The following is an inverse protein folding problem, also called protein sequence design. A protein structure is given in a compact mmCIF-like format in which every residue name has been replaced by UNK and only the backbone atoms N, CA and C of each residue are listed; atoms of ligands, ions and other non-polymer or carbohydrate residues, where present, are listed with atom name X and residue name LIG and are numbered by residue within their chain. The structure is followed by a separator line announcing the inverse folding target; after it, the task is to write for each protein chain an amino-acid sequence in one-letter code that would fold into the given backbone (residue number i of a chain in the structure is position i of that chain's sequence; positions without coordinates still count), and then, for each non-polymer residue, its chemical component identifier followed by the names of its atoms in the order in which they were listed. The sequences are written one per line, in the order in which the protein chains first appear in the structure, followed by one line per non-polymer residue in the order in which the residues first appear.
data_IF_016472540229
#
_entry.id   IF_016472540229
#
_cell.length_a   1.000
_cell.length_b   1.000
_cell.length_c   1.000
_cell.angle_alpha   90.00
_cell.angle_beta   90.00
_cell.angle_gamma   90.00
#
_symmetry.space_group_name_H-M   'P 1'
#
loop_
_entity.id
_entity.type
_entity.pdbx_description
1 polymer ?
#
# COMPACT_ATOMS: atom_id res chain seq x y z
N UNK A 1 -20.57 -12.13 25.68
CA UNK A 1 -19.96 -12.08 27.28
C UNK A 1 -18.49 -12.34 26.22
N UNK A 2 -17.72 -11.59 26.30
CA UNK A 2 -17.44 -10.10 26.78
C UNK A 2 -16.38 -9.18 25.70
N UNK A 3 -17.04 -7.64 25.58
CA UNK A 3 -16.24 -7.25 24.26
C UNK A 3 -15.55 -6.12 25.15
N UNK A 4 -14.10 -6.09 24.17
CA UNK A 4 -13.12 -5.20 24.78
C UNK A 4 -13.51 -4.30 23.89
N UNK A 5 -13.70 -2.95 24.76
CA UNK A 5 -14.58 -1.75 24.06
C UNK A 5 -12.77 -0.85 24.06
N UNK A 6 -12.34 0.01 22.96
CA UNK A 6 -11.11 0.34 22.83
C UNK A 6 -11.90 2.08 22.86
N UNK A 7 -11.50 2.68 23.53
CA UNK A 7 -11.94 4.59 23.89
C UNK A 7 -10.92 4.91 23.25
N UNK A 8 -11.06 6.27 22.46
CA UNK A 8 -10.32 7.03 21.39
C UNK A 8 -9.39 8.11 22.61
N UNK A 9 -8.47 8.11 22.41
CA UNK A 9 -7.42 9.63 22.73
C UNK A 9 -7.77 10.79 22.55
N UNK A 10 -8.70 11.81 23.70
CA UNK A 10 -8.02 13.06 23.26
C UNK A 10 -7.37 14.12 23.34
N UNK A 11 -6.52 15.12 22.61
CA UNK A 11 -5.83 15.43 22.54
C UNK A 11 -6.28 17.02 23.43
N UNK A 12 -5.40 17.34 24.63
CA UNK A 12 -5.66 18.52 25.48
C UNK A 12 -4.91 19.22 25.41
N UNK A 13 -5.38 20.36 24.40
CA UNK A 13 -4.37 21.89 24.13
C UNK A 13 -5.04 22.54 25.46
N UNK A 14 -3.68 22.67 26.81
CA UNK A 14 -2.95 23.42 27.93
C UNK A 14 -3.23 25.27 26.90
N UNK A 15 -4.38 26.08 27.50
CA UNK A 15 -4.33 27.36 27.39
C UNK A 15 -3.18 28.46 28.94
N UNK A 16 -3.47 29.24 28.24
CA UNK A 16 -2.39 30.25 28.89
C UNK A 16 -3.18 30.90 30.05
N UNK A 17 -2.28 31.34 31.16
CA UNK A 17 -3.42 31.77 32.34
C UNK A 17 -2.45 32.57 32.84
N UNK A 18 -3.07 33.51 33.37
CA UNK A 18 -1.80 35.63 33.31
C UNK A 18 -1.30 35.35 35.14
N UNK A 19 -0.29 36.66 34.65
CA UNK A 19 0.38 37.58 35.62
C UNK A 19 -0.64 37.94 37.01
N UNK A 20 -0.06 37.66 38.24
CA UNK A 20 -0.15 39.04 38.89
C UNK A 20 0.94 39.81 39.52
N UNK A 21 0.79 40.93 39.75
CA UNK A 21 1.76 42.26 40.09
C UNK A 21 1.74 42.10 41.30
N UNK A 22 2.77 42.17 42.57
CA UNK A 22 2.93 42.48 43.79
C UNK A 22 4.49 43.25 43.73
N UNK A 23 4.07 44.64 44.45
CA UNK A 23 5.36 45.47 45.08
C UNK A 23 5.77 45.33 45.94
N UNK A 24 7.17 44.96 46.74
CA UNK A 24 7.59 44.81 47.89
C UNK A 24 9.10 45.00 47.95
N UNK A 25 9.96 46.08 48.47
CA UNK A 25 11.45 46.72 48.26
C UNK A 25 12.51 45.84 49.55
N UNK A 26 13.09 44.69 49.19
CA UNK A 26 14.51 44.43 50.09
C UNK A 26 15.31 43.59 49.58
N UNK A 27 16.84 44.35 49.72
CA UNK A 27 18.00 43.82 49.72
C UNK A 27 18.18 42.55 49.08
N UNK A 28 18.90 42.35 48.41
CA UNK A 28 20.22 42.07 47.18
C UNK A 28 20.72 40.61 48.52
N UNK A 29 20.27 39.10 47.68
CA UNK A 29 20.91 38.27 48.28
C UNK A 29 21.15 37.31 47.03
N UNK A 30 22.66 37.41 46.75
CA UNK A 30 23.09 36.46 45.41
C UNK A 30 23.12 35.31 46.03
N UNK A 31 22.18 34.16 45.55
CA UNK A 31 21.51 32.99 45.58
C UNK A 31 21.87 32.58 44.08
N UNK A 32 23.00 31.48 44.01
CA UNK A 32 23.71 30.99 43.06
C UNK A 32 22.41 30.10 42.24
N UNK A 33 22.26 29.95 41.04
CA UNK A 33 21.30 29.36 40.02
C UNK A 33 22.37 28.08 40.14
N UNK A 34 22.02 26.90 41.36
CA UNK A 34 22.24 25.78 40.96
C UNK A 34 21.44 25.15 39.56
N UNK A 35 22.48 25.45 38.85
CA UNK A 35 21.98 24.41 36.92
C UNK A 35 21.11 22.94 37.54
N UNK A 36 19.65 22.99 37.40
CA UNK A 36 19.22 21.78 37.35
C UNK A 36 19.59 20.94 36.38
N UNK A 37 20.18 20.07 36.17
CA UNK A 37 20.50 19.07 35.38
C UNK A 37 18.78 18.28 35.44
N UNK A 38 18.16 18.66 34.56
CA UNK A 38 16.64 17.59 34.19
C UNK A 38 17.61 16.04 33.59
N UNK A 39 17.52 15.80 35.41
CA UNK A 39 17.90 13.99 35.19
C UNK A 39 16.43 13.29 34.23
N UNK A 40 17.17 12.44 32.97
CA UNK A 40 16.15 11.84 32.52
C UNK A 40 15.91 10.92 33.01
N UNK A 41 14.22 10.47 32.44
CA UNK A 41 14.08 9.64 33.44
C UNK A 41 14.98 7.98 33.88
N UNK A 42 14.94 7.25 34.77
CA UNK A 42 15.76 6.14 35.07
C UNK A 42 15.52 5.14 33.92
N UNK A 43 14.43 4.86 33.51
CA UNK A 43 14.00 4.19 32.13
C UNK A 43 14.28 4.72 31.19
N UNK A 44 14.52 5.81 30.53
CA UNK A 44 15.27 6.62 29.10
C UNK A 44 16.64 6.16 29.57
N UNK A 45 17.25 6.36 30.33
CA UNK A 45 18.90 6.34 30.60
C UNK A 45 18.99 4.16 30.41
N UNK A 46 18.19 3.76 30.88
CA UNK A 46 18.47 2.63 30.87
C UNK A 46 18.04 1.50 29.76
N UNK A 47 17.00 2.53 28.57
CA UNK A 47 16.79 2.22 27.72
C UNK A 47 17.58 2.19 26.49
N UNK A 48 18.75 4.12 26.78
CA UNK A 48 19.21 4.88 25.59
C UNK A 48 20.66 4.13 25.71
N UNK A 49 20.60 3.72 26.69
CA UNK A 49 22.67 3.29 27.21
C UNK A 49 22.53 1.78 27.50
N UNK A 50 21.60 0.96 27.36
CA UNK A 50 21.31 -0.28 27.57
C UNK A 50 22.56 -1.38 27.07
N UNK A 51 23.28 -1.04 26.08
CA UNK A 51 24.70 -1.66 25.50
C UNK A 51 25.70 -1.62 26.20
N UNK A 52 25.77 -0.29 26.33
CA UNK A 52 26.52 0.28 27.43
C UNK A 52 26.63 0.38 28.88
N UNK A 53 25.46 -0.64 29.11
CA UNK A 53 25.25 -1.14 30.40
C UNK A 53 25.28 -2.35 30.94
N UNK A 54 25.05 -3.08 29.89
CA UNK A 54 25.32 -4.27 29.59
C UNK A 54 26.99 -4.62 29.39
N UNK A 55 27.71 -3.61 28.69
CA UNK A 55 28.92 -3.94 28.43
C UNK A 55 30.00 -3.54 30.03
N UNK A 56 29.23 -2.71 30.73
CA UNK A 56 29.50 -2.03 31.66
C UNK A 56 29.32 -3.84 32.95
N UNK A 57 28.11 -3.81 33.17
CA UNK A 57 27.82 -5.54 33.78
C UNK A 57 28.53 -6.79 33.62
N UNK A 58 28.74 -6.65 32.15
CA UNK A 58 29.48 -7.75 31.84
C UNK A 58 30.73 -7.66 30.87
N UNK A 59 31.43 -7.33 30.93
CA UNK A 59 33.01 -6.98 30.23
C UNK A 59 33.16 -7.77 29.37
N UNK A 60 32.55 -9.13 28.87
CA UNK A 60 32.95 -10.01 28.02
C UNK A 60 31.83 -9.88 26.72
N UNK A 61 30.38 -9.49 27.35
CA UNK A 61 29.65 -9.13 26.65
C UNK A 61 29.80 -8.25 25.07
N UNK A 62 29.31 -8.78 24.30
CA UNK A 62 29.61 -8.06 22.79
C UNK A 62 28.39 -7.96 22.13
N UNK A 63 27.66 -6.63 21.99
CA UNK A 63 26.57 -6.45 21.71
C UNK A 63 26.96 -6.48 20.01
N UNK A 64 26.10 -7.45 19.55
CA UNK A 64 26.09 -7.85 17.89
C UNK A 64 24.68 -7.75 17.45
N UNK A 65 24.49 -6.47 16.68
CA UNK A 65 22.97 -6.05 15.77
C UNK A 65 22.38 -7.27 15.03
N UNK A 66 23.67 -8.56 14.76
CA UNK A 66 23.04 -9.67 13.66
C UNK A 66 22.47 -10.75 14.83
N UNK A 67 22.50 -10.70 15.81
CA UNK A 67 22.00 -11.68 17.10
C UNK A 67 20.81 -10.96 17.72
N UNK A 68 20.29 -9.44 17.05
CA UNK A 68 18.70 -9.17 17.46
C UNK A 68 17.82 -9.95 16.37
N UNK A 69 16.71 -10.36 17.67
CA UNK A 69 15.48 -11.15 16.88
C UNK A 69 15.19 -10.06 16.32
N UNK A 70 15.17 -10.89 14.43
CA UNK A 70 14.31 -10.49 13.60
C UNK A 70 12.99 -9.99 13.96
N UNK A 71 12.32 -9.25 13.83
CA UNK A 71 10.84 -8.96 13.57
C UNK A 71 10.40 -9.09 12.15
N UNK A 72 10.11 -10.72 11.63
CA UNK A 72 9.29 -11.12 10.61
C UNK A 72 8.26 -10.48 9.85
N UNK A 73 7.64 -9.86 8.94
CA UNK A 73 6.32 -9.37 8.40
C UNK A 73 5.87 -10.98 7.48
N UNK A 74 6.99 -11.38 6.60
CA UNK A 74 6.01 -12.61 5.44
C UNK A 74 5.82 -13.69 6.70
N UNK A 75 4.68 -14.02 6.55
CA UNK A 75 4.21 -15.59 6.73
C UNK A 75 3.74 -16.53 5.80
N UNK A 76 4.25 -17.86 6.01
CA UNK A 76 5.25 -18.19 6.95
C UNK A 76 6.55 -17.19 6.77
N UNK A 77 7.31 -17.20 7.93
CA UNK A 77 8.34 -16.41 8.49
C UNK A 77 9.80 -17.95 8.06
N UNK A 78 9.32 -19.17 8.16
CA UNK A 78 10.04 -20.60 8.03
C UNK A 78 11.12 -20.35 6.79
N UNK A 79 12.06 -20.69 6.98
CA UNK A 79 13.03 -20.91 5.02
C UNK A 79 12.60 -22.33 4.82
N UNK A 80 12.36 -22.12 3.16
CA UNK A 80 12.19 -23.35 2.51
C UNK A 80 13.06 -23.52 1.13
N UNK A 81 13.19 -22.18 0.93
CA UNK A 81 13.62 -22.14 -0.79
C UNK A 81 14.61 -21.00 -1.04
N UNK A 82 15.58 -20.99 -2.09
CA UNK A 82 16.41 -20.18 -2.61
C UNK A 82 17.56 -19.41 -1.25
N UNK A 83 18.07 -20.85 -0.82
CA UNK A 83 19.00 -21.06 0.01
C UNK A 83 18.38 -20.24 1.55
N UNK A 84 17.19 -19.91 1.44
CA UNK A 84 17.10 -20.09 2.81
C UNK A 84 16.46 -18.49 3.03
N UNK A 85 16.42 -17.96 1.91
CA UNK A 85 16.08 -16.66 1.97
C UNK A 85 14.31 -16.45 1.33
N UNK A 86 13.85 -17.32 1.04
CA UNK A 86 12.46 -18.06 0.63
C UNK A 86 11.66 -18.79 1.56
N UNK A 87 10.41 -18.38 1.90
CA UNK A 87 9.38 -19.14 2.19
C UNK A 87 9.09 -20.35 1.74
N UNK A 88 8.41 -21.19 1.49
CA UNK A 88 7.69 -22.75 1.10
C UNK A 88 6.75 -22.10 0.36
N UNK A 89 6.53 -20.55 -0.36
CA UNK A 89 5.34 -20.12 -0.58
C UNK A 89 6.20 -19.69 -1.98
N UNK A 90 7.40 -19.33 -1.88
CA UNK A 90 8.12 -18.53 -3.28
C UNK A 90 8.40 -16.87 -2.49
N UNK A 91 8.11 -16.64 -1.22
CA UNK A 91 7.94 -15.72 -1.19
C UNK A 91 9.22 -15.05 -0.30
N UNK A 92 9.63 -13.72 -0.40
CA UNK A 92 11.10 -13.25 0.23
C UNK A 92 10.48 -12.86 1.85
N UNK A 93 11.17 -13.81 2.92
CA UNK A 93 11.35 -13.42 4.38
C UNK A 93 11.66 -12.13 4.66
N UNK A 94 10.48 -11.47 4.03
CA UNK A 94 10.96 -10.26 4.76
C UNK A 94 10.84 -9.94 6.17
N UNK A 95 11.80 -8.90 6.98
CA UNK A 95 11.89 -8.05 8.23
C UNK A 95 12.01 -6.97 8.53
N UNK A 96 11.59 -6.39 9.66
CA UNK A 96 11.63 -4.59 10.14
C UNK A 96 13.19 -4.51 9.88
N UNK A 97 13.78 -3.54 8.87
CA UNK A 97 14.72 -2.76 8.55
C UNK A 97 15.35 -3.40 7.50
N UNK A 98 15.28 -4.63 7.13
CA UNK A 98 15.44 -5.85 5.72
C UNK A 98 15.59 -3.74 4.55
N UNK A 99 17.10 -3.90 4.15
CA UNK A 99 17.74 -2.80 3.22
C UNK A 99 17.20 -3.68 1.86
N UNK A 100 16.51 -3.21 1.22
CA UNK A 100 16.12 -3.77 -0.56
C UNK A 100 16.91 -3.17 -1.25
N UNK A 101 18.35 -2.97 -1.53
CA UNK A 101 19.19 -2.10 -2.45
C UNK A 101 19.44 -2.10 -3.81
N UNK A 102 19.19 -1.58 -5.10
CA UNK A 102 19.27 -1.66 -6.27
C UNK A 102 20.65 -1.38 -6.49
N UNK A 103 20.88 -2.79 -7.01
CA UNK A 103 22.47 -2.78 -7.62
C UNK A 103 23.21 -2.17 -8.19
N UNK A 104 21.96 -1.15 -9.12
CA UNK A 104 22.45 -0.45 -10.46
C UNK A 104 22.66 0.54 -9.73
N UNK A 105 21.41 1.68 -9.12
CA UNK A 105 21.57 2.76 -8.76
C UNK A 105 22.21 3.24 -7.81
N UNK A 106 22.15 2.37 -6.72
CA UNK A 106 22.75 2.24 -5.12
C UNK A 106 21.69 2.71 -4.35
N UNK A 107 20.17 2.91 -5.20
CA UNK A 107 18.77 3.07 -3.97
C UNK A 107 18.94 2.07 -3.21
N UNK A 108 17.96 2.85 -1.97
CA UNK A 108 17.90 1.90 -0.72
C UNK A 108 16.66 1.87 -0.03
N UNK A 109 15.79 1.06 -0.10
CA UNK A 109 14.63 1.21 0.59
C UNK A 109 14.53 -0.02 1.73
N UNK A 110 14.36 0.70 2.64
CA UNK A 110 14.53 0.00 4.07
C UNK A 110 12.60 -0.41 4.71
N UNK A 111 12.63 -1.61 4.60
CA UNK A 111 11.74 -2.25 5.27
C UNK A 111 11.39 -1.64 6.18
N UNK A 112 9.69 -1.28 6.65
CA UNK A 112 9.00 -1.07 8.00
C UNK A 112 7.56 -1.66 8.18
N UNK A 113 6.89 -2.05 7.09
CA UNK A 113 5.61 -2.42 7.79
C UNK A 113 4.93 -3.79 6.45
N UNK A 114 4.15 -4.58 6.73
CA UNK A 114 3.34 -5.07 5.69
C UNK A 114 2.27 -4.18 5.40
N UNK A 115 2.32 -4.30 3.94
CA UNK A 115 0.72 -3.83 3.27
C UNK A 115 -0.33 -4.48 2.99
N UNK A 116 0.12 -5.30 2.25
CA UNK A 116 -0.82 -6.76 1.64
C UNK A 116 -0.10 -7.63 1.16
N UNK A 117 -0.30 -8.92 1.23
CA UNK A 117 0.01 -10.45 0.35
C UNK A 117 -0.92 -10.48 -0.31
N UNK A 118 -0.77 -11.48 -1.29
CA UNK A 118 -1.77 -11.54 -2.51
C UNK A 118 -0.83 -12.78 -3.57
N UNK A 119 -1.43 -13.20 -4.38
CA UNK A 119 -0.87 -13.89 -5.31
C UNK A 119 0.49 -13.98 -6.27
N UNK A 120 0.39 -12.80 -6.22
CA UNK A 120 1.78 -12.33 -6.85
C UNK A 120 2.77 -11.90 -6.02
N UNK A 121 2.51 -11.99 -4.40
CA UNK A 121 3.50 -11.77 -3.62
C UNK A 121 2.80 -10.91 -2.54
N UNK A 122 4.48 -9.88 -2.13
CA UNK A 122 3.81 -9.14 -0.74
C UNK A 122 4.52 -7.49 -1.37
N UNK A 123 3.22 -6.86 -1.07
CA UNK A 123 3.47 -5.21 -0.72
C UNK A 123 3.71 -4.57 0.82
N UNK A 124 4.66 -3.98 0.85
CA UNK A 124 5.58 -3.69 2.02
C UNK A 124 5.80 -1.97 1.99
N UNK A 125 6.18 -1.25 3.32
CA UNK A 125 6.13 0.01 3.03
C UNK A 125 7.63 0.51 3.38
N UNK A 126 8.17 1.30 2.55
CA UNK A 126 9.32 1.33 2.78
C UNK A 126 10.11 2.62 2.70
N UNK A 127 11.08 2.92 3.77
CA UNK A 127 11.75 4.54 3.67
C UNK A 127 12.49 4.51 2.70
N UNK A 128 12.42 5.23 1.77
CA UNK A 128 13.14 5.48 0.63
C UNK A 128 13.92 6.76 0.98
N UNK A 129 15.67 5.87 0.96
CA UNK A 129 16.57 6.96 1.90
C UNK A 129 16.94 7.94 0.85
N UNK A 130 17.01 7.48 -0.39
CA UNK A 130 17.41 9.08 -1.64
C UNK A 130 16.12 10.13 -1.44
N UNK A 131 15.01 10.02 -1.25
CA UNK A 131 13.86 10.78 -1.58
C UNK A 131 13.49 11.26 0.33
N UNK A 132 13.82 10.52 1.31
CA UNK A 132 13.39 10.67 2.52
C UNK A 132 11.88 10.58 2.75
N UNK A 133 11.11 9.59 1.37
CA UNK A 133 9.79 9.49 1.98
C UNK A 133 9.44 8.32 2.21
N UNK A 134 8.18 7.61 2.62
CA UNK A 134 7.42 6.28 2.35
C UNK A 134 7.31 6.42 1.29
N UNK A 135 7.09 4.47 0.76
CA UNK A 135 7.38 4.48 -0.35
C UNK A 135 6.78 2.93 -0.67
N UNK A 136 5.67 2.58 -1.30
CA UNK A 136 5.31 1.25 -1.31
C UNK A 136 6.12 0.00 -2.72
N UNK A 137 6.73 -0.94 -2.12
CA UNK A 137 7.65 -1.48 -3.20
C UNK A 137 6.63 -3.19 -2.68
N UNK A 138 6.45 -3.61 -3.85
CA UNK A 138 6.01 -4.80 -4.52
C UNK A 138 6.76 -5.38 -4.48
N UNK A 139 7.00 -6.89 -3.67
CA UNK A 139 8.32 -7.94 -3.74
C UNK A 139 7.49 -9.02 -4.50
N UNK A 140 7.84 -9.62 -5.78
CA UNK A 140 7.63 -10.43 -6.20
C UNK A 140 7.83 -11.71 -6.47
N UNK A 141 7.26 -12.97 -6.21
CA UNK A 141 7.26 -14.29 -5.78
C UNK A 141 8.17 -14.61 -6.59
N UNK A 142 9.41 -15.27 -5.81
CA UNK A 142 10.56 -16.15 -7.14
C UNK A 142 10.30 -17.09 -8.07
N UNK A 143 9.73 -16.72 -8.59
CA UNK A 143 8.84 -17.64 -9.61
C UNK A 143 8.95 -17.29 -10.78
N UNK A 144 9.24 -18.16 -11.94
CA UNK A 144 9.22 -17.70 -13.25
C UNK A 144 7.54 -16.99 -14.01
N UNK A 145 7.02 -17.52 -13.50
CA UNK A 145 5.21 -17.09 -14.41
C UNK A 145 5.01 -15.43 -13.37
N UNK A 146 5.38 -15.28 -12.33
CA UNK A 146 5.11 -14.05 -11.57
C UNK A 146 6.52 -13.03 -11.94
N UNK A 147 7.49 -13.57 -12.38
CA UNK A 147 8.65 -12.96 -13.02
C UNK A 147 8.08 -12.01 -14.40
N UNK A 148 7.81 -13.08 -15.43
CA UNK A 148 7.33 -13.14 -16.02
C UNK A 148 6.07 -11.91 -16.73
N UNK A 149 4.92 -12.27 -15.54
CA UNK A 149 4.14 -11.11 -15.94
C UNK A 149 4.41 -9.81 -14.88
N UNK A 150 5.35 -9.47 -14.04
CA UNK A 150 5.82 -8.76 -13.48
C UNK A 150 6.71 -7.81 -14.46
N UNK A 151 7.50 -8.17 -14.88
CA UNK A 151 8.02 -7.40 -16.28
C UNK A 151 7.32 -6.95 -17.21
N UNK A 152 5.79 -7.31 -17.44
CA UNK A 152 4.50 -7.00 -18.16
C UNK A 152 4.56 -5.59 -17.51
N UNK A 153 4.23 -5.83 -16.18
CA UNK A 153 3.51 -4.92 -15.37
C UNK A 153 4.34 -3.62 -15.15
N UNK A 154 5.81 -4.26 -15.68
CA UNK A 154 7.02 -2.81 -15.40
C UNK A 154 6.64 -2.17 -16.69
N UNK A 155 6.77 -2.81 -17.59
CA UNK A 155 6.57 -2.43 -19.22
C UNK A 155 5.50 -1.49 -19.78
N UNK A 156 4.54 -1.71 -19.02
CA UNK A 156 2.87 -1.28 -18.83
C UNK A 156 3.08 -0.06 -18.86
N UNK A 157 2.96 0.13 -16.95
CA UNK A 157 2.91 1.13 -16.25
C UNK A 157 4.59 1.79 -16.96
N UNK A 158 5.47 1.86 -17.35
CA UNK A 158 6.64 2.63 -17.56
C UNK A 158 6.18 3.64 -19.13
N UNK A 159 5.21 2.59 -20.01
CA UNK A 159 4.44 3.49 -21.00
C UNK A 159 3.67 4.87 -20.52
N UNK A 160 2.65 3.70 -19.81
CA UNK A 160 1.86 4.83 -19.22
C UNK A 160 2.33 6.16 -18.71
N UNK A 161 3.39 6.05 -17.72
CA UNK A 161 3.89 7.00 -16.71
C UNK A 161 4.67 7.88 -17.61
N UNK A 162 5.41 7.43 -18.92
CA UNK A 162 6.56 8.26 -19.42
C UNK A 162 5.72 8.82 -21.11
N UNK A 163 4.78 8.07 -21.69
CA UNK A 163 4.70 8.38 -23.03
C UNK A 163 3.16 8.95 -22.71
N UNK A 164 2.00 8.07 -22.14
CA UNK A 164 0.70 8.39 -22.00
C UNK A 164 -0.02 9.66 -20.72
N UNK A 165 1.14 9.19 -19.94
CA UNK A 165 0.62 10.86 -18.70
C UNK A 165 1.44 10.99 -17.94
N UNK A 166 2.90 11.71 -18.88
CA UNK A 166 4.35 11.89 -18.17
C UNK A 166 4.07 12.93 -16.71
N UNK A 167 2.77 13.77 -16.89
CA UNK A 167 2.79 14.67 -15.62
C UNK A 167 1.70 14.30 -14.44
N UNK A 168 1.54 13.25 -14.18
CA UNK A 168 1.19 12.79 -13.39
C UNK A 168 -0.81 13.04 -12.78
N UNK A 169 -1.37 13.22 -14.06
CA UNK A 169 -2.86 14.08 -14.21
C UNK A 169 -3.63 13.26 -14.57
N UNK A 170 -3.48 12.08 -14.59
CA UNK A 170 -4.36 10.79 -15.26
C UNK A 170 -4.66 9.92 -14.29
N UNK A 171 -4.55 9.96 -13.02
CA UNK A 171 -4.68 8.76 -11.52
C UNK A 171 -4.15 7.58 -12.29
N UNK A 172 -3.50 7.49 -12.47
CA UNK A 172 -2.20 6.24 -12.49
C UNK A 172 -1.53 6.01 -11.89
N UNK A 173 -1.48 4.89 -10.87
CA UNK A 173 0.02 4.86 -9.99
C UNK A 173 1.49 5.03 -10.78
N UNK A 174 2.30 5.97 -10.10
CA UNK A 174 3.78 6.19 -10.70
C UNK A 174 4.93 5.02 -9.93
N UNK A 175 5.25 4.48 -10.75
CA UNK A 175 6.54 3.58 -10.64
C UNK A 175 7.68 4.61 -10.49
N UNK A 176 8.28 4.53 -9.43
CA UNK A 176 9.56 4.97 -9.11
C UNK A 176 10.86 4.70 -9.28
N UNK A 177 10.59 3.26 -9.30
CA UNK A 177 11.52 2.27 -9.63
C UNK A 177 11.87 0.65 -9.73
N UNK A 178 12.12 0.09 -10.12
CA UNK A 178 12.68 -1.31 -10.28
C UNK A 178 13.79 -1.67 -9.98
N UNK A 179 13.68 -3.23 -9.59
CA UNK A 179 14.97 -3.76 -8.48
C UNK A 179 15.05 -5.05 -8.67
N UNK A 180 16.40 -5.88 -8.60
CA UNK A 180 16.27 -7.23 -8.48
C UNK A 180 16.97 -7.68 -7.23
N UNK A 181 16.24 -8.19 -6.58
CA UNK A 181 17.18 -8.16 -5.02
C UNK A 181 16.61 -9.75 -4.73
N UNK A 182 17.85 -10.67 -4.27
CA UNK A 182 17.53 -12.04 -3.80
C UNK A 182 17.00 -12.74 -4.92
N UNK A 183 17.06 -12.95 -6.11
CA UNK A 183 16.46 -13.31 -7.00
C UNK A 183 14.46 -13.05 -7.21
N UNK A 184 14.16 -11.89 -6.46
CA UNK A 184 12.82 -11.21 -6.56
C UNK A 184 12.87 -9.89 -7.38
N UNK A 185 11.92 -9.92 -8.02
CA UNK A 185 11.60 -8.48 -8.70
C UNK A 185 10.68 -7.85 -7.92
N UNK A 186 11.44 -6.13 -7.68
CA UNK A 186 10.93 -5.78 -6.73
C UNK A 186 10.75 -4.33 -7.51
N UNK A 187 8.99 -4.36 -7.05
CA UNK A 187 8.59 -2.63 -7.71
C UNK A 187 8.48 -1.53 -6.81
N UNK A 188 9.18 -0.76 -7.21
CA UNK A 188 8.82 0.80 -5.99
C UNK A 188 7.46 1.37 -7.07
N UNK A 189 6.69 1.82 -5.94
CA UNK A 189 5.89 2.87 -6.35
C UNK A 189 5.26 3.56 -5.02
N UNK A 190 5.04 5.33 -5.74
CA UNK A 190 4.28 5.90 -4.31
C UNK A 190 3.43 5.93 -3.72
N UNK A 191 3.67 6.22 -2.68
CA UNK A 191 2.54 5.52 -1.47
C UNK A 191 1.01 6.23 -0.92
N UNK A 192 0.31 5.28 -2.02
CA UNK A 192 -1.22 6.02 -1.26
C UNK A 192 -1.65 5.38 -0.04
N UNK A 193 -3.25 5.90 -0.24
CA UNK A 193 -4.38 5.70 1.14
C UNK A 193 -4.84 4.31 1.00
N UNK A 194 -5.76 4.28 1.37
CA UNK A 194 -6.74 2.83 1.87
C UNK A 194 -7.26 2.49 0.54
N UNK A 195 -7.98 1.55 -0.29
CA UNK A 195 -8.72 1.52 -1.36
C UNK A 195 -10.18 1.74 -1.11
N UNK A 196 -10.97 1.63 -2.05
CA UNK A 196 -11.93 2.04 -2.18
C UNK A 196 -13.01 1.22 -1.49
N UNK A 197 -12.85 -0.36 -1.53
CA UNK A 197 -13.17 -1.50 -0.64
C UNK A 197 -13.01 -1.36 0.57
N UNK A 198 -12.13 -0.89 1.55
CA UNK A 198 -11.69 -0.61 2.81
C UNK A 198 -12.40 0.40 3.02
N UNK A 199 -12.64 1.81 2.17
CA UNK A 199 -13.65 2.54 2.27
C UNK A 199 -15.30 2.10 2.33
N UNK A 200 -15.84 1.52 1.70
CA UNK A 200 -16.84 1.24 1.51
C UNK A 200 -17.13 0.34 3.25
N UNK A 201 -16.24 -0.62 3.72
CA UNK A 201 -16.25 -1.11 4.95
C UNK A 201 -16.49 -0.48 6.33
N UNK A 202 -15.35 0.68 6.03
CA UNK A 202 -15.49 1.80 7.23
C UNK A 202 -17.15 2.14 7.06
N UNK A 203 -17.42 2.85 5.89
CA UNK A 203 -18.87 3.19 6.02
C UNK A 203 -20.23 2.14 6.13
N UNK A 204 -19.66 1.20 6.60
CA UNK A 204 -20.08 -0.54 7.12
C UNK A 204 -21.14 -0.75 5.85
N UNK A 205 -20.55 -0.25 4.36
CA UNK A 205 -21.10 -1.12 3.83
C UNK A 205 -22.82 -0.47 3.18
N UNK A 206 -22.83 0.41 3.55
CA UNK A 206 -24.04 1.45 3.09
C UNK A 206 -24.31 2.25 1.88
N UNK A 207 -23.38 2.09 1.33
CA UNK A 207 -23.30 3.13 -0.14
C UNK A 207 -22.63 4.00 0.21
N UNK A 208 -22.10 5.00 -0.72
CA UNK A 208 -21.16 6.15 -1.06
C UNK A 208 -22.34 7.47 -1.26
N UNK A 209 -22.39 8.54 -1.00
CA UNK A 209 -23.09 9.93 -1.27
C UNK A 209 -22.98 10.02 -3.07
N UNK A 210 -24.04 10.00 -3.63
CA UNK A 210 -23.49 10.22 -4.92
C UNK A 210 -22.57 11.55 -5.49
N UNK A 211 -22.34 12.31 -5.01
CA UNK A 211 -21.35 12.98 -4.78
C UNK A 211 -19.82 12.55 -4.73
N UNK A 212 -19.70 12.01 -4.27
CA UNK A 212 -19.00 10.88 -3.75
C UNK A 212 -18.95 9.77 -5.30
N UNK A 213 -19.51 9.31 -5.31
CA UNK A 213 -19.49 8.08 -6.67
C UNK A 213 -19.20 8.83 -7.89
N UNK A 214 -19.70 10.38 -7.78
CA UNK A 214 -19.62 10.68 -9.16
C UNK A 214 -18.16 11.36 -9.23
N UNK A 215 -17.46 11.85 -8.31
CA UNK A 215 -15.85 12.52 -7.98
C UNK A 215 -15.07 11.16 -8.60
N UNK A 216 -15.51 9.86 -8.01
CA UNK A 216 -14.12 8.85 -8.24
C UNK A 216 -14.89 8.55 -9.57
N UNK A 217 -16.06 8.19 -9.89
CA UNK A 217 -16.01 7.92 -11.56
C UNK A 217 -15.54 8.49 -12.26
N UNK A 218 -15.70 9.68 -12.60
CA UNK A 218 -14.39 10.52 -13.68
C UNK A 218 -13.22 10.17 -13.23
N UNK A 219 -12.29 10.10 -11.93
CA UNK A 219 -11.15 10.03 -12.00
C UNK A 219 -10.97 8.82 -12.17
N UNK A 220 -11.69 7.39 -12.06
CA UNK A 220 -11.40 6.42 -12.98
C UNK A 220 -11.35 6.29 -14.20
N UNK A 221 -12.82 6.76 -15.27
CA UNK A 221 -12.73 6.94 -16.14
C UNK A 221 -11.66 7.83 -17.19
N UNK A 222 -11.00 9.21 -16.36
CA UNK A 222 -10.00 9.89 -16.98
C UNK A 222 -8.86 8.84 -17.48
N UNK A 223 -8.54 7.91 -16.28
CA UNK A 223 -7.30 6.77 -16.26
C UNK A 223 -7.64 5.98 -17.54
N UNK A 224 -9.18 5.42 -17.13
CA UNK A 224 -9.54 4.37 -18.49
C UNK A 224 -9.15 5.03 -20.00
N UNK A 225 -9.09 6.19 -20.19
CA UNK A 225 -9.20 6.77 -21.49
C UNK A 225 -7.98 6.69 -21.71
N UNK A 226 -6.70 7.14 -20.94
CA UNK A 226 -5.51 6.92 -20.98
C UNK A 226 -4.98 5.72 -21.41
N UNK A 227 -5.80 4.35 -20.58
CA UNK A 227 -5.48 3.04 -21.31
C UNK A 227 -5.86 2.83 -22.22
N UNK A 228 -6.70 3.43 -22.88
CA UNK A 228 -7.76 3.03 -24.11
C UNK A 228 -6.91 3.87 -25.42
N UNK A 229 -6.16 4.41 -25.27
CA UNK A 229 -5.18 5.32 -26.01
C UNK A 229 -3.85 4.69 -26.21
N UNK A 230 -3.48 3.73 -24.92
CA UNK A 230 -2.55 3.01 -24.68
C UNK A 230 -2.44 1.45 -25.55
N UNK A 231 -3.89 1.58 -25.74
CA UNK A 231 -4.34 0.17 -26.33
C UNK A 231 -3.79 -0.86 -24.88
N UNK A 232 -3.82 -0.46 -23.82
CA UNK A 232 -3.79 -1.04 -22.77
C UNK A 232 -5.31 -1.65 -21.93
N UNK A 233 -5.34 -3.06 -21.87
CA UNK A 233 -6.13 -3.73 -21.04
C UNK A 233 -6.10 -3.43 -19.16
N UNK A 234 -6.92 -3.24 -18.53
CA UNK A 234 -6.43 -3.34 -17.02
C UNK A 234 -6.82 -4.99 -16.61
N UNK A 235 -7.79 -5.64 -17.15
CA UNK A 235 -8.45 -6.67 -16.85
C UNK A 235 -8.70 -7.35 -15.32
N UNK A 236 -8.43 -6.37 -14.54
CA UNK A 236 -8.66 -6.75 -12.75
C UNK A 236 -8.97 -5.27 -12.40
N UNK A 237 -9.79 -4.55 -13.09
CA UNK A 237 -10.68 -3.26 -12.31
C UNK A 237 -11.27 -3.86 -11.24
N UNK A 238 -11.23 -3.38 -9.87
CA UNK A 238 -12.11 -3.88 -9.10
C UNK A 238 -12.24 -2.76 -7.77
N UNK A 239 -12.72 -1.90 -6.89
CA UNK A 239 -12.67 -1.31 -5.60
C UNK A 239 -11.09 -1.42 -5.11
N UNK A 240 -10.85 -2.88 -4.88
CA UNK A 240 -9.71 -2.93 -4.27
C UNK A 240 -8.38 -2.22 -4.97
N UNK A 241 -8.77 -2.18 -6.16
CA UNK A 241 -6.98 -1.81 -7.20
C UNK A 241 -7.66 -0.38 -7.47
N UNK A 242 -8.20 0.42 -6.77
CA UNK A 242 -8.31 1.87 -6.74
C UNK A 242 -8.27 2.70 -4.79
N UNK A 243 -7.11 3.09 -5.27
CA UNK A 243 -6.69 3.30 -4.04
C UNK A 243 -6.97 5.15 -3.63
N UNK A 244 -7.20 5.48 -2.75
CA UNK A 244 -7.42 6.95 -2.52
C UNK A 244 -5.75 7.49 -2.72
N UNK A 245 -5.91 8.97 -2.91
CA UNK A 245 -4.14 9.42 -3.03
C UNK A 245 -4.11 10.28 -2.03
N UNK A 246 -3.53 10.71 -1.33
CA UNK A 246 -2.94 11.21 -0.39
C UNK A 246 -2.47 12.92 -0.79
N UNK A 247 -3.72 13.91 -1.29
CA UNK A 247 -3.43 14.80 -1.90
C UNK A 247 -3.60 16.01 -1.25
N UNK A 248 -2.71 17.17 -0.84
CA UNK A 248 -3.03 18.52 0.21
C UNK A 248 -4.73 18.88 -0.54
N UNK A 249 -5.02 19.03 -2.07
CA UNK A 249 -5.88 19.96 -2.81
C UNK A 249 -7.24 18.67 -2.47
N UNK A 250 -7.55 17.54 -2.71
CA UNK A 250 -8.91 17.15 -2.73
C UNK A 250 -8.94 16.07 -1.57
N UNK A 251 -9.77 15.78 -0.67
CA UNK A 251 -10.05 14.82 0.03
C UNK A 251 -10.65 13.60 -0.81
N UNK A 252 -10.62 13.41 -1.73
CA UNK A 252 -11.69 12.18 -2.53
C UNK A 252 -10.30 12.16 -4.08
N UNK A 253 -9.38 12.55 -4.41
CA UNK A 253 -8.03 11.90 -5.51
C UNK A 253 -7.85 10.40 -5.19
N UNK A 254 -7.75 9.61 -6.27
CA UNK A 254 -8.16 8.38 -6.71
C UNK A 254 -6.67 8.18 -7.88
N UNK A 255 -6.36 7.33 -7.41
CA UNK A 255 -5.61 5.77 -8.49
C UNK A 255 -5.85 4.59 -8.71
N UNK A 256 -5.35 4.33 -10.08
CA UNK A 256 -5.36 2.76 -10.59
C UNK A 256 -4.13 2.49 -10.46
N UNK A 257 -4.38 1.17 -9.79
CA UNK A 257 -2.99 0.46 -9.38
C UNK A 257 -3.21 -0.87 -9.84
N UNK A 258 -2.12 -1.82 -9.70
CA UNK A 258 -1.81 -3.60 -9.98
C UNK A 258 -2.02 -3.60 -11.31
N UNK A 259 -1.30 -3.08 -12.32
CA UNK A 259 -1.18 -3.96 -13.81
C UNK A 259 -0.87 -5.02 -13.91
N UNK A 260 -0.73 -5.91 -13.13
CA UNK A 260 -0.09 -6.92 -12.98
C UNK A 260 -0.81 -8.06 -13.98
N UNK A 261 -1.80 -7.77 -13.93
CA UNK A 261 -3.04 -9.08 -14.82
C UNK A 261 -3.21 -8.35 -16.80
N UNK A 262 -2.88 -6.91 -16.31
CA UNK A 262 -3.10 -6.38 -17.87
C UNK A 262 -2.18 -6.53 -18.64
N UNK A 263 -2.43 -6.63 -19.93
CA UNK A 263 -2.39 -7.31 -21.45
C UNK A 263 -2.58 -5.70 -22.82
N UNK A 264 -1.47 -6.10 -23.62
CA UNK A 264 -1.98 -4.56 -24.78
C UNK A 264 -3.46 -6.05 -25.72
N UNK A 265 -4.15 -4.94 -26.10
CA UNK A 265 -5.32 -4.90 -27.16
C UNK A 265 -4.63 -6.00 -28.54
N UNK A 266 -5.56 -6.96 -28.59
CA UNK A 266 -4.99 -7.79 -30.20
C UNK A 266 -3.75 -8.62 -29.60
N UNK A 267 -2.90 -8.39 -28.12
CA UNK A 267 -2.17 -9.40 -27.65
C UNK A 267 -2.76 -10.31 -26.74
N UNK A 268 -3.76 -10.41 -26.48
CA UNK A 268 -4.70 -11.06 -25.26
C UNK A 268 -4.05 -12.66 -25.21
N UNK A 269 -3.59 -12.61 -23.39
CA UNK A 269 -2.67 -14.20 -23.58
C UNK A 269 -3.68 -14.93 -22.71
N UNK A 270 -4.87 -14.83 -21.96
CA UNK A 270 -5.51 -15.31 -21.12
C UNK A 270 -6.82 -15.16 -21.46
N UNK A 271 -7.78 -16.92 -21.03
CA UNK A 271 -9.24 -16.10 -21.20
C UNK A 271 -9.75 -16.47 -19.91
N UNK A 272 -9.30 -16.77 -19.14
CA UNK A 272 -9.82 -16.40 -17.36
C UNK A 272 -9.10 -15.15 -16.74
N UNK A 273 -9.91 -14.18 -16.69
CA UNK A 273 -9.11 -13.08 -16.64
C UNK A 273 -10.49 -12.07 -15.35
N UNK A 274 -10.05 -11.30 -15.14
CA UNK A 274 -11.22 -10.09 -14.29
C UNK A 274 -11.65 -10.92 -12.66
N UNK A 275 -11.48 -10.02 -11.95
CA UNK A 275 -12.13 -10.83 -10.93
C UNK A 275 -13.50 -10.66 -10.69
N UNK A 276 -14.05 -12.09 -10.55
CA UNK A 276 -15.47 -12.63 -10.75
C UNK A 276 -17.03 -11.72 -10.68
N UNK A 277 -16.79 -10.90 -10.05
CA UNK A 277 -17.79 -9.88 -9.75
C UNK A 277 -18.06 -8.84 -10.18
N UNK A 278 -16.33 -8.39 -11.19
CA UNK A 278 -16.67 -7.22 -12.35
C UNK A 278 -16.25 -7.76 -13.49
N UNK A 279 -16.62 -9.44 -13.79
CA UNK A 279 -15.88 -10.15 -15.16
C UNK A 279 -16.90 -9.51 -16.08
N UNK A 280 -16.75 -9.35 -17.62
CA UNK A 280 -17.52 -9.07 -18.16
C UNK A 280 -18.14 -10.47 -19.21
N UNK A 281 -19.14 -9.92 -19.52
CA UNK A 281 -20.41 -11.42 -20.39
C UNK A 281 -19.49 -11.82 -21.59
N UNK A 282 -18.93 -11.04 -22.62
CA UNK A 282 -17.89 -11.56 -23.31
C UNK A 282 -16.44 -13.23 -22.73
N UNK A 283 -15.74 -11.67 -21.68
CA UNK A 283 -15.06 -13.22 -20.73
C UNK A 283 -15.51 -14.07 -20.47
N UNK A 284 -17.00 -13.92 -19.70
CA UNK A 284 -17.56 -15.23 -19.21
C UNK A 284 -17.96 -16.28 -20.24
N UNK A 285 -18.34 -16.00 -21.71
CA UNK A 285 -18.62 -16.53 -22.79
C UNK A 285 -17.28 -17.67 -23.51
N UNK A 286 -16.07 -16.89 -22.87
CA UNK A 286 -15.18 -17.22 -23.92
C UNK A 286 -15.11 -16.06 -25.59
N UNK A 287 -15.38 -15.50 -25.54
CA UNK A 287 -15.44 -14.86 -26.54
C UNK A 287 -14.35 -13.41 -26.58
N UNK A 288 -13.54 -13.70 -27.62
CA UNK A 288 -12.37 -12.34 -27.57
C UNK A 288 -12.50 -11.12 -27.28
N UNK A 289 -11.85 -10.36 -26.42
CA UNK A 289 -12.01 -9.23 -25.67
C UNK A 289 -11.00 -8.36 -25.57
N UNK A 290 -11.77 -6.96 -25.90
CA UNK A 290 -11.24 -5.50 -26.24
C UNK A 290 -11.12 -4.34 -24.68
N UNK A 291 -10.38 -3.70 -24.87
CA UNK A 291 -10.31 -1.95 -23.51
C UNK A 291 -11.70 -2.45 -22.76
N UNK A 292 -13.33 -2.88 -24.03
CA UNK A 292 -14.48 -2.50 -23.18
C UNK A 292 -14.88 -3.49 -22.04
N UNK A 293 -14.04 -4.68 -22.08
CA UNK A 293 -14.25 -5.58 -20.80
C UNK A 293 -13.91 -4.14 -19.05
N UNK A 294 -13.17 -3.25 -19.34
CA UNK A 294 -12.68 -2.23 -18.23
C UNK A 294 -14.06 -1.48 -18.05
N UNK A 295 -14.48 -0.64 -19.12
CA UNK A 295 -16.06 -0.39 -18.94
C UNK A 295 -16.86 -1.35 -18.03
N UNK A 296 -17.10 -2.49 -18.31
CA UNK A 296 -18.07 -3.40 -17.47
C UNK A 296 -17.93 -3.58 -16.34
N UNK A 297 -16.17 -3.52 -15.99
CA UNK A 297 -15.85 -3.22 -14.47
C UNK A 297 -16.46 -2.16 -13.78
N UNK A 298 -16.12 -1.03 -14.32
CA UNK A 298 -16.22 0.25 -14.13
C UNK A 298 -18.13 0.14 -13.55
N UNK A 299 -18.72 -0.35 -14.95
CA UNK A 299 -20.31 0.03 -14.22
C UNK A 299 -20.26 -1.04 -12.98
N UNK A 300 -19.93 -1.92 -12.89
CA UNK A 300 -19.99 -2.76 -11.77
C UNK A 300 -19.15 -2.09 -10.25
N UNK A 301 -18.31 -1.42 -10.76
CA UNK A 301 -17.69 -0.69 -9.19
C UNK A 301 -18.60 0.34 -8.83
N UNK A 302 -18.97 1.43 -10.23
CA UNK A 302 -19.97 2.29 -10.03
C UNK A 302 -21.39 2.48 -9.11
N UNK A 303 -21.97 0.77 -9.46
CA UNK A 303 -22.69 0.52 -8.78
C UNK A 303 -22.50 0.19 -7.38
N UNK A 304 -21.34 -0.50 -7.48
CA UNK A 304 -21.31 -1.05 -5.38
C UNK A 304 -21.02 0.07 -4.78
N UNK A 305 -20.53 1.17 -5.34
CA UNK A 305 -19.51 2.20 -5.17
C UNK A 305 -21.01 2.85 -4.20
N UNK A 306 -22.17 2.72 -5.14
CA UNK A 306 -23.66 3.42 -4.56
C UNK A 306 -23.96 2.74 -3.50
N UNK A 307 -24.16 1.33 -4.14
CA UNK A 307 -25.30 0.79 -3.19
C UNK A 307 -24.57 -0.09 -2.30
N UNK A 308 -23.32 -0.19 -2.15
CA UNK A 308 -22.26 -0.63 -0.89
C UNK A 308 -21.68 -1.98 -0.82
N UNK A 309 -22.61 -2.94 -1.76
CA UNK A 309 -22.61 -4.05 -2.28
C UNK A 309 -22.53 -4.83 -3.75
N UNK A 310 -21.32 -5.83 -4.14
CA UNK A 310 -21.34 -5.67 -5.58
C UNK A 310 -22.45 -5.97 -6.13
N UNK A 311 -22.72 -5.67 -7.68
CA UNK A 311 -23.48 -6.11 -8.33
C UNK A 311 -24.43 -7.28 -8.59
N UNK A 312 -22.92 -8.20 -9.08
CA UNK A 312 -23.22 -9.65 -9.28
C UNK A 312 -22.05 -10.55 -8.55
N UNK A 313 -22.85 -10.49 -7.06
CA UNK A 313 -22.34 -11.39 -6.34
C UNK A 313 -22.48 -12.62 -7.13
N UNK A 314 -21.86 -13.53 -7.13
CA UNK A 314 -21.80 -14.56 -8.21
C UNK A 314 -20.75 -15.96 -7.77
N UNK A 315 -21.52 -16.89 -7.16
CA UNK A 315 -20.51 -18.00 -6.68
C UNK A 315 -19.78 -19.29 -7.79
N UNK A 316 -20.32 -19.01 -9.12
CA UNK A 316 -19.55 -19.49 -9.77
C UNK A 316 -19.98 -18.89 -11.41
N UNK A 317 -19.08 -19.10 -12.48
CA UNK A 317 -19.41 -18.09 -13.58
C UNK A 317 -20.90 -18.53 -14.05
N UNK A 318 -21.46 -19.16 -14.46
CA UNK A 318 -22.57 -19.45 -14.28
C UNK A 318 -23.88 -19.35 -13.43
N UNK A 319 -23.43 -18.95 -11.88
CA UNK A 319 -23.72 -17.84 -11.03
C UNK A 319 -23.85 -17.03 -11.42
N UNK A 320 -22.73 -15.84 -12.05
CA UNK A 320 -22.74 -14.64 -12.40
C UNK A 320 -23.67 -14.20 -13.86
N UNK A 321 -23.29 -14.96 -14.59
CA UNK A 321 -24.37 -14.97 -15.84
C UNK A 321 -25.87 -15.26 -15.71
N UNK A 322 -26.30 -15.64 -14.82
CA UNK A 322 -27.42 -15.91 -14.45
C UNK A 322 -27.77 -14.37 -13.79
N UNK A 323 -26.95 -14.18 -12.94
CA UNK A 323 -27.58 -12.59 -12.44
C UNK A 323 -27.92 -11.38 -13.13
N UNK A 324 -26.86 -11.57 -14.31
CA UNK A 324 -26.81 -11.02 -15.39
C UNK A 324 -28.00 -10.64 -16.16
N UNK A 325 -28.36 -11.96 -16.56
CA UNK A 325 -29.78 -12.07 -17.06
C UNK A 325 -30.90 -11.62 -16.43
N UNK A 326 -31.24 -12.15 -14.84
CA UNK A 326 -32.39 -12.03 -14.12
C UNK A 326 -32.14 -10.34 -13.72
N UNK A 327 -31.04 -9.53 -14.37
CA UNK A 327 -30.82 -7.93 -13.77
C UNK A 327 -31.33 -7.18 -14.75
N UNK A 328 -30.32 -7.66 -16.20
CA UNK A 328 -30.58 -6.79 -17.23
C UNK A 328 -31.53 -7.27 -18.51
N UNK A 329 -32.29 -8.60 -18.11
CA UNK A 329 -32.95 -8.86 -19.28
C UNK A 329 -32.65 -9.83 -20.81
#
# INVERSE_FOLDING_TARGET
SEGTVFRPFVAAAGAAEPSPSGSGSGVAARISKLHGVKRKPCVARLTADIINTFERCHPEFKYSETLNPKRFLTHPSTPAHNDGVDNANWDLILYVNLELVNKTSNRRFIVKEMLGQGTFGQVVKCWDTETNKYVAVKVIKNQPAFYQQAIMEVSLLRTLNQKFDPDDKHNIVRMLDYLSFQNHLCIAFEMLGQNLYELLKRNHLRGLKVQFVQAFSKQILDAMIVMRDGGIIHCDLKPENILLAPTAKTAAAVKVIDFGSACLEGKTVYSYIQSRYYRSPEVLLGYPYTTAIDMWSFGCIVAELFIGLPLFPGASEYDVLKRMLKILG
#
